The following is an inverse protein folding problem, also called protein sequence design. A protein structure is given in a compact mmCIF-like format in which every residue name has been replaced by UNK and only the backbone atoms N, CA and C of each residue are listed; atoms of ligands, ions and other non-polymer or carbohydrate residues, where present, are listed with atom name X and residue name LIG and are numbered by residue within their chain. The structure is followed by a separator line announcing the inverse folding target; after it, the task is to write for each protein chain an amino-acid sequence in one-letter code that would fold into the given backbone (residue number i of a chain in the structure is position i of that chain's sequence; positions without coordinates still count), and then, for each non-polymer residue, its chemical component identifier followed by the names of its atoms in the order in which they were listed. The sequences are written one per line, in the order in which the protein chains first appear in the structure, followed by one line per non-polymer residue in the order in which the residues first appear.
data_IF_699209725610
#
_entry.id   IF_699209725610
#
_cell.length_a   1.000
_cell.length_b   1.000
_cell.length_c   1.000
_cell.angle_alpha   90.00
_cell.angle_beta   90.00
_cell.angle_gamma   90.00
#
_symmetry.space_group_name_H-M   'P 1'
#
loop_
_entity.id
_entity.type
_entity.pdbx_description
1 polymer ?
#
# COMPACT_ATOMS: atom_id res chain seq x y z
N UNK A 1 -0.27 -11.66 21.62
CA UNK A 1 -0.94 -11.30 20.33
C UNK A 1 -2.27 -10.87 20.82
N UNK A 2 -3.59 -10.09 20.32
CA UNK A 2 -4.27 -9.92 20.42
C UNK A 2 -5.56 -9.90 19.54
N UNK A 3 -6.64 -10.74 19.98
CA UNK A 3 -7.28 -10.47 19.10
C UNK A 3 -8.45 -10.31 18.46
N UNK A 4 -9.18 -8.66 17.68
CA UNK A 4 -10.17 -8.62 17.62
C UNK A 4 -11.30 -8.96 18.21
N UNK A 5 -12.02 -8.10 18.45
CA UNK A 5 -13.22 -8.20 19.14
C UNK A 5 -14.27 -8.50 18.27
N UNK A 6 -14.81 -7.69 16.90
CA UNK A 6 -15.64 -7.85 15.73
C UNK A 6 -14.98 -8.73 14.86
N UNK A 7 -13.61 -9.14 14.42
CA UNK A 7 -13.34 -9.75 13.25
C UNK A 7 -12.40 -10.95 14.09
N UNK A 8 -12.94 -12.12 14.07
CA UNK A 8 -12.49 -13.63 14.43
C UNK A 8 -11.22 -13.72 13.92
N UNK A 9 -11.33 -13.55 12.78
CA UNK A 9 -9.90 -13.90 11.98
C UNK A 9 -9.02 -12.91 11.74
N UNK A 10 -9.30 -11.67 12.57
CA UNK A 10 -7.93 -10.43 12.93
C UNK A 10 -7.35 -10.64 14.09
N UNK A 11 -6.21 -10.13 14.24
CA UNK A 11 -4.97 -10.33 15.54
C UNK A 11 -4.03 -9.29 15.16
N UNK A 12 -3.79 -8.70 16.53
CA UNK A 12 -3.01 -7.72 16.49
C UNK A 12 -1.49 -7.96 17.41
N UNK A 13 -0.23 -8.13 16.69
CA UNK A 13 1.15 -7.76 17.60
C UNK A 13 1.75 -6.55 17.51
N UNK A 14 1.48 -5.69 19.01
CA UNK A 14 1.59 -4.70 19.43
C UNK A 14 3.30 -4.80 19.20
N UNK A 15 4.23 -4.07 19.10
CA UNK A 15 5.54 -3.48 18.98
C UNK A 15 5.52 -2.75 20.93
N UNK A 16 6.62 -3.83 21.28
CA UNK A 16 6.55 -3.36 22.65
C UNK A 16 7.35 -1.77 22.81
N UNK A 17 6.23 -0.66 23.36
CA UNK A 17 6.58 0.78 23.34
C UNK A 17 7.89 0.79 24.69
N UNK A 18 8.37 0.04 25.29
CA UNK A 18 9.17 0.04 26.32
C UNK A 18 10.56 -0.23 26.21
N UNK A 19 11.11 -1.20 25.19
CA UNK A 19 12.25 -1.31 24.52
C UNK A 19 12.93 -0.75 24.00
N UNK A 20 14.27 -1.06 23.50
CA UNK A 20 14.95 0.24 22.60
C UNK A 20 14.20 -0.74 21.34
N UNK A 21 14.91 0.13 20.02
CA UNK A 21 14.71 0.27 19.16
C UNK A 21 15.48 -1.33 18.36
N UNK A 22 16.60 -2.06 18.98
CA UNK A 22 16.96 -2.62 18.46
C UNK A 22 16.71 -4.24 19.18
N UNK A 23 15.84 -4.00 19.59
CA UNK A 23 14.94 -5.28 20.89
C UNK A 23 14.58 -6.60 20.20
N UNK A 24 14.62 -6.14 18.89
CA UNK A 24 14.11 -7.35 17.90
C UNK A 24 15.37 -7.36 16.83
N UNK A 25 16.04 -8.50 16.73
CA UNK A 25 16.74 -8.50 15.12
C UNK A 25 16.15 -9.18 13.72
N UNK A 26 16.70 -8.81 12.52
CA UNK A 26 16.07 -9.76 11.85
C UNK A 26 15.97 -11.16 11.66
N UNK A 27 16.66 -11.56 11.87
CA UNK A 27 16.72 -12.97 12.18
C UNK A 27 15.23 -13.57 13.22
N UNK A 28 15.36 -13.02 14.19
CA UNK A 28 14.05 -12.60 14.83
C UNK A 28 12.73 -12.42 14.56
N UNK A 29 12.81 -11.23 13.17
CA UNK A 29 11.75 -11.10 12.88
C UNK A 29 11.69 -12.60 11.53
N UNK A 30 12.09 -12.98 10.64
CA UNK A 30 11.92 -13.74 10.24
C UNK A 30 11.85 -15.09 10.65
N UNK A 31 12.23 -15.64 11.57
CA UNK A 31 11.72 -16.54 12.45
C UNK A 31 10.44 -16.33 12.95
N UNK A 32 9.82 -15.23 13.48
CA UNK A 32 8.53 -14.80 13.88
C UNK A 32 7.73 -14.62 12.39
N UNK A 33 7.71 -14.65 11.68
CA UNK A 33 6.56 -14.90 10.08
C UNK A 33 6.88 -16.52 9.73
N UNK A 34 7.91 -16.86 9.98
CA UNK A 34 7.82 -18.28 9.75
C UNK A 34 6.44 -19.11 10.76
N UNK A 35 6.89 -18.89 12.17
CA UNK A 35 5.74 -19.53 13.41
C UNK A 35 4.47 -19.24 12.74
N UNK A 36 4.07 -18.02 12.73
CA UNK A 36 2.68 -17.24 12.51
C UNK A 36 2.31 -18.05 10.74
N UNK A 37 2.86 -18.35 9.58
CA UNK A 37 3.17 -19.11 8.40
C UNK A 37 2.48 -20.58 9.31
N UNK A 38 3.40 -20.81 9.55
CA UNK A 38 3.11 -22.46 10.41
C UNK A 38 1.51 -22.69 11.25
N UNK A 39 1.23 -21.50 12.00
CA UNK A 39 -0.05 -21.72 12.76
C UNK A 39 -1.14 -20.87 11.80
N UNK A 40 -1.27 -21.32 10.66
CA UNK A 40 -2.51 -21.02 10.13
C UNK A 40 -2.72 -19.56 8.98
N UNK A 41 -1.91 -18.56 9.30
CA UNK A 41 -2.31 -17.50 9.32
C UNK A 41 -2.40 -17.15 7.57
N UNK A 42 -3.01 -16.51 6.84
CA UNK A 42 -3.45 -16.95 5.42
C UNK A 42 -2.29 -15.47 4.75
N UNK A 43 -2.51 -14.66 5.93
CA UNK A 43 -1.48 -12.68 5.56
C UNK A 43 -1.04 -12.39 6.88
N UNK A 44 0.26 -12.24 6.65
CA UNK A 44 0.81 -11.34 7.84
C UNK A 44 1.35 -9.70 7.12
N UNK A 45 0.74 -8.79 7.65
CA UNK A 45 0.98 -7.47 7.51
C UNK A 45 2.29 -6.56 8.65
N UNK A 46 2.99 -6.25 8.17
CA UNK A 46 4.24 -5.41 8.96
C UNK A 46 3.82 -4.06 8.30
N UNK A 47 3.04 -3.60 9.36
CA UNK A 47 3.52 -2.01 9.52
C UNK A 47 4.98 -1.51 9.67
N UNK A 48 5.76 -1.13 8.74
CA UNK A 48 6.63 -0.88 8.54
C UNK A 48 6.69 1.02 9.44
N UNK A 49 7.74 1.73 10.12
CA UNK A 49 8.25 2.53 10.58
C UNK A 49 8.41 3.32 9.39
N UNK A 50 8.51 4.43 9.27
CA UNK A 50 9.18 5.55 8.61
C UNK A 50 10.66 5.51 8.95
N UNK A 51 11.26 5.58 7.77
CA UNK A 51 12.45 5.55 7.29
C UNK A 51 13.49 4.29 7.31
N UNK A 52 14.88 4.07 7.29
CA UNK A 52 15.22 3.22 6.11
C UNK A 52 16.48 2.64 7.69
N UNK A 53 15.97 2.27 8.88
CA UNK A 53 16.51 2.29 9.68
C UNK A 53 16.52 0.96 10.15
N UNK A 54 16.90 0.55 11.46
CA UNK A 54 16.77 -1.28 12.09
C UNK A 54 15.42 -1.79 11.76
N UNK A 55 14.13 -0.95 12.18
CA UNK A 55 12.69 -1.02 11.98
C UNK A 55 12.41 -1.26 10.92
N UNK A 56 13.04 -0.61 9.39
CA UNK A 56 13.11 -1.12 7.95
C UNK A 56 13.29 -2.60 8.17
N UNK A 57 14.96 -3.24 8.12
CA UNK A 57 15.37 -3.81 8.21
C UNK A 57 14.93 -5.16 9.02
N UNK A 58 14.52 -5.12 10.14
CA UNK A 58 13.21 -6.25 10.43
C UNK A 58 11.76 -6.69 9.35
N UNK A 59 11.19 -5.59 9.35
CA UNK A 59 10.09 -5.54 8.56
C UNK A 59 10.65 -6.56 7.55
N UNK A 60 11.73 -6.06 6.55
CA UNK A 60 11.72 -6.79 5.04
C UNK A 60 12.52 -8.15 5.43
N UNK A 61 13.14 -7.85 6.65
CA UNK A 61 13.77 -9.53 6.66
C UNK A 61 12.41 -11.08 7.18
N UNK A 62 11.33 -10.43 7.48
CA UNK A 62 10.53 -11.23 8.02
C UNK A 62 9.19 -11.64 6.08
N UNK A 63 9.52 -10.46 5.21
CA UNK A 63 8.58 -10.44 4.48
C UNK A 63 8.65 -11.05 3.04
N UNK A 64 7.43 -11.63 2.49
CA UNK A 64 7.25 -11.92 1.35
C UNK A 64 7.31 -11.24 0.14
N UNK A 65 6.82 -10.07 0.42
CA UNK A 65 6.22 -8.96 -0.68
C UNK A 65 6.41 -7.50 0.07
N UNK A 66 6.75 -6.52 -0.55
CA UNK A 66 6.49 -5.39 -0.25
C UNK A 66 4.76 -3.99 -0.79
N UNK A 67 4.80 -3.52 -0.27
CA UNK A 67 3.56 -2.73 -0.46
C UNK A 67 4.14 -0.52 -0.32
N UNK A 68 4.41 -0.51 -1.33
CA UNK A 68 5.24 1.33 -1.04
C UNK A 68 3.87 2.06 -1.15
N UNK A 69 3.97 3.07 0.05
CA UNK A 69 2.48 3.75 0.00
C UNK A 69 3.38 5.31 -0.26
N UNK A 70 3.02 6.08 -1.22
CA UNK A 70 3.58 7.52 -1.10
C UNK A 70 2.07 8.51 -1.14
N UNK A 71 2.75 9.41 -1.23
CA UNK A 71 1.73 10.87 -1.77
C UNK A 71 2.18 11.39 -3.06
N UNK A 72 1.00 12.08 -3.78
CA UNK A 72 1.48 12.70 -4.74
C UNK A 72 2.12 14.32 -4.62
N UNK A 73 3.64 14.14 -3.70
CA UNK A 73 4.24 15.54 -4.05
C UNK A 73 5.77 14.92 -4.03
N UNK A 74 6.80 15.83 -4.54
CA UNK A 74 7.74 15.60 -4.85
C UNK A 74 8.78 14.96 -4.09
N UNK A 75 8.83 15.18 -2.62
CA UNK A 75 9.35 14.90 -1.76
C UNK A 75 9.22 13.40 -1.32
N UNK A 76 7.77 13.04 -1.35
CA UNK A 76 7.26 11.91 -1.53
C UNK A 76 7.70 10.34 -2.07
N UNK A 77 7.87 11.22 -3.39
CA UNK A 77 8.18 10.41 -4.62
C UNK A 77 9.59 10.04 -4.86
N UNK A 78 10.77 10.99 -4.23
CA UNK A 78 11.73 10.54 -3.80
C UNK A 78 12.23 10.02 -2.77
N UNK A 79 11.35 10.13 -1.76
CA UNK A 79 11.87 8.57 -0.83
C UNK A 79 10.91 7.68 -0.95
N UNK A 80 9.64 7.33 -2.17
CA UNK A 80 9.39 6.29 -2.55
C UNK A 80 10.90 5.48 -3.32
N UNK A 81 11.01 6.27 -4.33
CA UNK A 81 12.30 5.70 -5.30
C UNK A 81 13.52 5.44 -4.16
N UNK A 82 13.85 5.73 -3.57
CA UNK A 82 14.63 5.42 -2.53
C UNK A 82 14.43 4.27 -2.00
N UNK A 83 13.36 3.85 -1.38
CA UNK A 83 12.41 2.68 -0.34
C UNK A 83 12.69 1.65 -1.72
N UNK A 84 12.22 2.28 -2.93
CA UNK A 84 12.44 0.51 -3.97
C UNK A 84 13.49 -0.44 -4.25
N UNK A 85 14.07 1.11 -4.31
CA UNK A 85 15.50 0.81 -4.54
C UNK A 85 16.37 -0.08 -3.34
N UNK A 86 16.11 0.23 -2.49
CA UNK A 86 16.29 -0.59 -0.61
C UNK A 86 15.69 -2.16 -0.97
N UNK A 87 14.42 -2.23 -1.40
CA UNK A 87 13.71 -3.17 -1.53
C UNK A 87 14.01 -4.18 -2.12
N UNK A 88 14.22 -3.79 -3.17
CA UNK A 88 15.21 -4.73 -4.33
C UNK A 88 16.73 -4.77 -4.63
N UNK A 89 17.31 -4.34 -3.51
CA UNK A 89 18.68 -4.55 -3.31
C UNK A 89 18.43 -5.42 -1.92
N UNK A 90 17.33 -5.80 -1.29
CA UNK A 90 17.56 -6.72 -0.16
C UNK A 90 16.39 -7.66 -0.54
N UNK A 91 16.20 -8.12 -2.09
CA UNK A 91 15.37 -8.97 -2.45
C UNK A 91 14.28 -9.42 -2.41
N UNK A 92 13.57 -7.96 -1.81
CA UNK A 92 12.05 -7.84 -2.15
C UNK A 92 11.99 -7.24 -3.59
N UNK A 93 11.92 -8.08 -4.94
CA UNK A 93 11.82 -7.48 -6.27
C UNK A 93 10.25 -7.35 -6.71
N UNK A 94 9.90 -6.29 -7.46
CA UNK A 94 8.98 -5.73 -7.70
C UNK A 94 8.04 -5.53 -6.63
N UNK A 95 8.28 -4.61 -5.30
CA UNK A 95 7.12 -4.00 -5.08
C UNK A 95 6.04 -3.16 -5.35
N UNK A 96 5.12 -3.48 -4.80
CA UNK A 96 3.87 -2.95 -5.45
C UNK A 96 3.50 -1.41 -5.01
N UNK A 97 2.79 -0.28 -5.73
CA UNK A 97 2.78 1.58 -5.23
C UNK A 97 1.03 1.59 -4.57
N UNK A 98 0.93 1.56 -4.00
CA UNK A 98 -0.42 2.68 -3.35
C UNK A 98 0.27 4.26 -4.04
N UNK A 99 -1.20 4.98 -4.35
CA UNK A 99 -0.69 6.33 -4.51
C UNK A 99 -1.78 6.89 -3.33
N UNK A 100 -1.98 7.40 -1.77
CA UNK A 100 -2.62 7.81 -1.15
C UNK A 100 -2.82 9.85 -1.43
N UNK A 101 -3.90 10.08 -1.04
CA UNK A 101 -4.01 11.50 -1.20
C UNK A 101 -4.36 12.04 -1.92
N UNK A 102 -4.62 11.32 -3.22
CA UNK A 102 -4.80 11.81 -4.64
C UNK A 102 -5.98 12.80 -4.47
N UNK A 103 -5.87 13.87 -4.96
CA UNK A 103 -6.54 15.31 -5.19
C UNK A 103 -7.24 15.29 -7.07
N UNK A 104 -8.30 14.64 -7.16
CA UNK A 104 -8.68 14.84 -8.92
C UNK A 104 -8.31 16.17 -9.58
N UNK A 105 -8.96 17.46 -8.34
CA UNK A 105 -8.68 18.53 -8.87
C UNK A 105 -7.61 19.33 -9.00
N UNK A 106 -6.46 18.90 -8.00
CA UNK A 106 -5.00 19.27 -8.47
C UNK A 106 -4.14 18.61 -9.10
N UNK A 107 -5.13 17.67 -9.71
CA UNK A 107 -4.22 17.01 -10.86
C UNK A 107 -4.31 17.63 -12.39
N UNK A 108 -6.07 17.69 -12.42
CA UNK A 108 -6.71 18.69 -13.18
C UNK A 108 -6.01 20.16 -13.91
N UNK A 109 -5.53 20.76 -12.39
CA UNK A 109 -5.44 21.99 -12.95
C UNK A 109 -3.38 22.02 -12.70
N UNK A 110 -3.02 20.82 -12.79
CA UNK A 110 -1.15 20.60 -13.01
C UNK A 110 -0.41 21.14 -11.51
N UNK A 111 -1.36 21.06 -10.44
CA UNK A 111 -0.79 21.70 -9.31
C UNK A 111 -0.49 20.15 -8.25
N UNK A 112 -0.75 18.86 -8.96
CA UNK A 112 -0.46 17.90 -8.46
C UNK A 112 0.01 16.99 -9.41
N UNK A 113 0.99 15.63 -9.22
CA UNK A 113 1.24 14.89 -10.12
C UNK A 113 0.19 13.91 -10.21
N UNK A 114 -0.20 13.13 -11.43
CA UNK A 114 -0.77 12.70 -12.05
C UNK A 114 -0.02 10.85 -11.25
N UNK A 115 -0.80 10.27 -11.26
CA UNK A 115 -0.71 8.48 -11.04
C UNK A 115 0.08 8.42 -12.52
N UNK A 116 -0.33 8.76 -13.72
CA UNK A 116 1.10 8.25 -14.71
C UNK A 116 1.71 8.79 -14.54
N UNK A 117 2.21 10.00 -14.31
CA UNK A 117 3.73 10.82 -14.10
C UNK A 117 4.27 9.92 -13.16
N UNK A 118 3.80 9.56 -12.13
CA UNK A 118 4.44 8.79 -10.40
C UNK A 118 4.59 7.84 -10.58
N UNK A 119 3.70 6.62 -11.89
CA UNK A 119 4.38 5.61 -12.35
C UNK A 119 5.73 5.22 -13.22
N UNK A 120 5.68 6.43 -14.03
CA UNK A 120 6.49 6.49 -14.99
C UNK A 120 7.90 7.04 -14.41
N UNK A 121 7.78 7.96 -13.20
CA UNK A 121 9.11 7.91 -12.21
C UNK A 121 9.45 6.75 -11.43
N UNK A 122 8.58 5.76 -11.09
CA UNK A 122 8.85 4.76 -9.91
C UNK A 122 9.42 3.88 -10.79
N UNK A 123 8.62 3.96 -11.71
CA UNK A 123 8.51 2.07 -12.93
C UNK A 123 8.03 1.13 -12.12
N UNK A 124 7.10 1.04 -11.37
CA UNK A 124 6.19 0.04 -10.31
C UNK A 124 4.94 -0.54 -10.70
N UNK A 125 4.45 -1.55 -10.64
CA UNK A 125 3.30 -1.57 -10.46
C UNK A 125 2.00 -0.97 -9.58
N UNK A 126 1.30 0.02 -9.83
CA UNK A 126 0.11 0.63 -8.86
C UNK A 126 -1.11 -0.47 -8.67
N UNK A 127 -0.45 -0.53 -7.42
CA UNK A 127 -2.02 -1.42 -6.69
C UNK A 127 -3.22 -0.76 -6.69
N UNK A 128 -3.22 0.57 -6.25
CA UNK A 128 -4.56 1.10 -6.17
C UNK A 128 -4.12 2.24 -5.86
N UNK A 129 -4.89 3.43 -6.27
CA UNK A 129 -5.15 4.77 -6.00
C UNK A 129 -6.08 4.85 -4.83
N UNK A 130 -5.90 6.18 -3.63
CA UNK A 130 -6.82 5.82 -2.90
C UNK A 130 -7.10 7.70 -2.97
N UNK A 131 -8.02 8.35 -3.00
CA UNK A 131 -8.33 9.50 -2.98
C UNK A 131 -8.24 10.49 -1.30
N UNK A 132 -8.27 11.76 -1.25
CA UNK A 132 -8.25 12.03 -0.04
C UNK A 132 -9.63 12.17 0.01
N UNK A 133 -9.83 12.12 1.35
CA UNK A 133 -11.30 11.41 1.84
C UNK A 133 -11.48 12.21 3.28
N UNK A 134 -12.19 13.39 3.64
CA UNK A 134 -12.50 13.86 4.67
C UNK A 134 -13.18 12.44 5.90
N UNK A 135 -13.41 11.38 5.70
CA UNK A 135 -14.32 10.30 5.94
C UNK A 135 -13.32 9.74 6.79
N UNK A 136 -11.36 9.87 6.44
CA UNK A 136 -10.39 9.23 6.59
C UNK A 136 -9.84 9.51 8.53
N UNK A 137 -10.39 11.29 8.23
CA UNK A 137 -10.22 11.71 9.52
C UNK A 137 -11.06 11.38 10.63
N UNK A 138 -12.87 11.74 10.46
CA UNK A 138 -13.66 11.06 10.86
C UNK A 138 -13.58 10.01 11.80
N UNK A 139 -13.33 8.94 11.02
CA UNK A 139 -12.97 7.49 11.26
C UNK A 139 -11.91 7.18 11.80
N UNK A 140 -10.53 7.91 11.93
CA UNK A 140 -9.94 7.54 12.73
C UNK A 140 -9.92 8.32 14.16
N UNK A 141 -10.68 9.43 14.42
CA UNK A 141 -10.85 10.30 15.00
C UNK A 141 -12.02 9.34 16.30
N UNK A 142 -12.59 8.46 15.65
CA UNK A 142 -13.88 7.77 16.13
C UNK A 142 -13.31 6.32 17.11
N UNK A 143 -11.93 6.00 16.20
CA UNK A 143 -11.75 4.74 16.37
C UNK A 143 -12.17 3.75 15.50
N UNK A 144 -13.09 4.29 14.52
CA UNK A 144 -13.88 3.39 13.49
C UNK A 144 -13.07 3.38 12.29
N UNK A 145 -13.56 1.47 11.41
CA UNK A 145 -12.54 1.08 10.78
C UNK A 145 -13.54 2.07 9.50
N UNK A 146 -12.83 2.90 8.65
CA UNK A 146 -13.40 3.10 7.43
C UNK A 146 -13.63 2.27 6.64
N UNK A 147 -13.10 1.06 6.15
CA UNK A 147 -13.36 0.45 5.20
C UNK A 147 -14.87 -0.03 5.48
N UNK A 148 -15.97 -0.42 6.31
CA UNK A 148 -17.41 -0.64 7.17
C UNK A 148 -17.87 0.82 6.53
N UNK A 149 -17.45 1.71 6.23
CA UNK A 149 -18.42 3.07 5.48
C UNK A 149 -18.18 2.86 3.97
N UNK A 150 -19.57 2.27 3.36
CA UNK A 150 -19.47 2.43 1.87
C UNK A 150 -19.87 3.18 1.07
N UNK A 151 -19.96 4.66 1.85
CA UNK A 151 -19.99 5.54 1.15
C UNK A 151 -18.92 6.34 0.65
N UNK A 152 -17.68 6.06 1.54
CA UNK A 152 -16.44 6.14 1.79
C UNK A 152 -15.59 5.90 0.32
N UNK A 153 -14.79 7.17 -0.28
CA UNK A 153 -14.33 6.91 -1.78
C UNK A 153 -12.85 6.72 -0.84
N UNK A 154 -12.25 6.37 -0.06
CA UNK A 154 -10.80 6.20 0.13
C UNK A 154 -11.63 4.74 0.73
N UNK A 155 -12.68 4.59 1.92
CA UNK A 155 -13.16 2.62 2.03
C UNK A 155 -13.19 2.22 0.94
N UNK A 156 -14.04 2.61 0.04
CA UNK A 156 -14.12 1.81 -1.75
C UNK A 156 -12.79 1.48 -2.22
N UNK A 157 -11.49 2.36 -2.18
CA UNK A 157 -10.23 2.08 -2.45
C UNK A 157 -9.58 0.99 -1.96
N UNK A 158 -9.79 1.08 -0.29
CA UNK A 158 -8.77 0.30 0.14
C UNK A 158 -10.21 -1.24 -0.23
N UNK A 159 -11.03 -1.24 -0.26
CA UNK A 159 -11.90 -2.45 -0.58
C UNK A 159 -11.12 -3.01 -2.37
N UNK A 160 -11.13 -2.44 -3.05
CA UNK A 160 -10.80 -2.48 -4.46
C UNK A 160 -9.03 -3.21 -4.39
N UNK A 161 -8.42 -2.52 -3.39
CA UNK A 161 -6.99 -2.63 -3.62
C UNK A 161 -7.24 -4.47 -2.63
N UNK A 162 -7.50 -4.52 -1.93
CA UNK A 162 -8.01 -5.81 -1.09
C UNK A 162 -8.20 -6.60 -2.20
N UNK A 163 -9.22 -6.52 -3.13
CA UNK A 163 -9.78 -7.67 -4.44
C UNK A 163 -8.68 -7.72 -5.13
N UNK A 164 -7.90 -6.99 -4.89
CA UNK A 164 -6.57 -6.65 -6.06
C UNK A 164 -5.38 -7.71 -5.66
N UNK A 165 -5.35 -8.04 -4.49
CA UNK A 165 -4.23 -8.79 -3.50
C UNK A 165 -4.86 -9.72 -3.63
N UNK A 166 -6.08 -9.98 -3.47
CA UNK A 166 -6.62 -11.86 -3.69
C UNK A 166 -6.60 -12.20 -4.98
N UNK A 167 -6.36 -11.21 -6.04
CA UNK A 167 -6.50 -11.90 -7.39
C UNK A 167 -7.83 -11.94 -7.56
N UNK A 168 -8.91 -11.32 -7.28
CA UNK A 168 -10.26 -11.24 -7.51
C UNK A 168 -10.35 -10.26 -8.63
N UNK A 169 -11.00 -11.01 -9.73
CA UNK A 169 -11.33 -9.89 -10.92
C UNK A 169 -12.26 -8.36 -10.47
N UNK A 170 -11.66 -7.22 -10.45
CA UNK A 170 -12.39 -6.05 -10.39
C UNK A 170 -13.23 -5.82 -11.50
N UNK A 171 -14.29 -6.47 -11.87
CA UNK A 171 -15.22 -5.94 -12.88
C UNK A 171 -15.95 -4.61 -12.42
N UNK A 172 -15.80 -3.97 -11.33
CA UNK A 172 -16.17 -2.45 -11.30
C UNK A 172 -15.57 -1.76 -12.83
N UNK A 173 -16.26 -0.71 -13.57
CA UNK A 173 -15.62 -0.08 -14.59
C UNK A 173 -14.91 1.40 -13.92
N UNK A 174 -14.39 1.37 -12.59
CA UNK A 174 -13.91 2.36 -12.29
C UNK A 174 -12.03 2.28 -12.26
N UNK A 175 -11.26 0.73 -12.78
CA UNK A 175 -10.25 0.54 -12.69
C UNK A 175 -9.64 1.99 -13.84
N UNK A 176 -8.96 2.91 -13.66
CA UNK A 176 -8.22 3.87 -14.46
C UNK A 176 -7.36 2.84 -15.31
N UNK A 177 -6.68 1.79 -14.88
CA UNK A 177 -5.83 1.20 -16.34
C UNK A 177 -6.50 0.84 -17.46
N UNK A 178 -7.51 0.41 -17.55
CA UNK A 178 -8.77 0.08 -18.87
C UNK A 178 -8.64 1.08 -19.71
N UNK A 179 -9.09 2.52 -19.39
CA UNK A 179 -9.00 3.16 -20.10
C UNK A 179 -8.03 3.86 -21.14
N UNK A 180 -6.61 3.91 -20.56
CA UNK A 180 -5.58 4.51 -21.02
C UNK A 180 -5.41 4.05 -21.90
N UNK A 181 -5.19 2.34 -21.90
CA UNK A 181 -4.08 1.50 -22.32
C UNK A 181 -4.79 1.29 -23.82
N UNK A 182 -6.32 1.11 -23.87
CA UNK A 182 -7.06 0.71 -24.86
C UNK A 182 -7.73 2.03 -25.44
N UNK A 183 -7.30 3.22 -24.86
CA UNK A 183 -7.54 4.60 -25.25
C UNK A 183 -6.42 5.06 -26.37
N UNK A 184 -5.06 4.66 -26.11
CA UNK A 184 -4.10 4.59 -27.12
C UNK A 184 -3.92 3.65 -28.03
N UNK A 185 -4.09 2.67 -27.84
CA UNK A 185 -4.22 1.53 -28.81
C UNK A 185 -5.17 1.88 -30.09
N UNK A 186 -6.63 2.09 -29.65
CA UNK A 186 -7.32 2.57 -30.87
C UNK A 186 -6.92 3.62 -31.13
N UNK A 187 -6.33 5.01 -31.09
CA UNK A 187 -5.76 6.10 -31.46
C UNK A 187 -4.69 6.06 -32.47
N UNK A 188 -3.83 4.73 -32.14
CA UNK A 188 -2.87 4.27 -32.77
C UNK A 188 -2.97 3.41 -34.43
N UNK A 189 -4.60 3.01 -34.81
CA UNK A 189 -5.25 2.19 -35.38
C UNK A 189 -5.84 2.74 -36.29
N UNK A 190 -6.49 3.72 -36.32
CA UNK A 190 -7.50 5.14 -36.74
C UNK A 190 -6.92 6.14 -37.23
N UNK A 191 -5.73 6.14 -38.01
CA UNK A 191 -4.73 6.48 -38.78
C UNK A 191 -4.37 6.06 -39.75
N UNK A 192 -4.92 4.93 -40.45
CA UNK A 192 -4.23 4.59 -41.69
C UNK A 192 -5.36 4.52 -42.73
#
# INVERSE_FOLDING_TARGET
MVRDKHYENLFLLPAAQTRDKNAVTPEQMAKLCDTLKDECFDYIIIDCPAGIEQGFKNAIAGADSAIVVTTPDISAIRDADRIIGMLEANGLHKPKLIINRLRKDMVKRNEMMSPEDINEILAVDVLGIIPEDEDVVVASNKGDLLVSNQQSKAGLAYRNIVKTILGEDNNDENSFEKKTLLGTIKAMFVKG
#
